data_IF_571522476219
#
_entry.id   IF_571522476219
#
_cell.length_a   1.000
_cell.length_b   1.000
_cell.length_c   1.000
_cell.angle_alpha   90.00
_cell.angle_beta   90.00
_cell.angle_gamma   90.00
#
_symmetry.space_group_name_H-M   'P 1'
#
loop_
_entity.id
_entity.type
_entity.pdbx_description
1 polymer ?
#
# COMPACT_ATOMS: atom_id res chain seq x y z
N UNK A 1 21.67 3.80 19.37
CA UNK A 1 20.14 3.40 19.81
C UNK A 1 19.97 2.11 18.96
N UNK A 2 19.67 0.70 19.38
CA UNK A 2 19.57 -0.45 18.69
C UNK A 2 18.08 -1.15 18.15
N UNK A 3 17.40 -0.62 17.07
CA UNK A 3 15.84 -0.76 16.59
C UNK A 3 15.76 -2.78 16.24
N UNK A 4 15.27 -3.22 17.06
CA UNK A 4 14.77 -4.47 16.07
C UNK A 4 13.41 -4.61 15.82
N UNK A 5 13.78 -4.43 14.50
CA UNK A 5 11.89 -4.27 13.91
C UNK A 5 11.64 -6.19 13.27
N UNK A 6 10.72 -6.79 13.70
CA UNK A 6 9.68 -7.88 13.51
C UNK A 6 8.85 -7.96 12.42
N UNK A 7 8.98 -8.75 11.51
CA UNK A 7 8.00 -8.60 10.26
C UNK A 7 7.71 -10.21 9.53
N UNK A 8 6.79 -10.01 9.37
CA UNK A 8 6.55 -11.30 8.15
C UNK A 8 7.36 -11.77 7.22
N UNK A 9 7.76 -11.12 6.39
CA UNK A 9 8.45 -11.68 5.04
C UNK A 9 9.46 -10.39 4.44
N UNK A 10 10.01 -10.19 3.57
CA UNK A 10 10.32 -9.02 2.59
C UNK A 10 9.74 -8.45 2.30
N UNK A 11 8.93 -7.36 2.06
CA UNK A 11 8.00 -6.45 1.24
C UNK A 11 8.72 -5.44 0.95
N UNK A 12 8.10 -5.55 -0.74
CA UNK A 12 8.57 -3.82 -2.04
C UNK A 12 8.78 -2.77 -1.19
N UNK A 13 7.48 -2.26 -0.25
CA UNK A 13 7.44 -1.19 0.44
C UNK A 13 8.07 -1.05 1.77
N UNK A 14 8.64 -1.94 2.47
CA UNK A 14 9.15 -2.07 3.30
C UNK A 14 10.60 -1.66 3.37
N UNK A 15 11.21 -2.53 2.35
CA UNK A 15 12.62 -2.92 2.16
C UNK A 15 13.45 -1.23 1.81
N UNK A 16 13.42 -0.66 1.21
CA UNK A 16 13.19 0.78 1.33
C UNK A 16 13.56 1.63 2.33
N UNK A 17 12.42 1.56 3.35
CA UNK A 17 11.95 2.25 4.51
C UNK A 17 13.76 1.74 6.04
N UNK A 18 13.73 0.06 5.61
CA UNK A 18 14.69 -0.84 6.43
C UNK A 18 16.18 -0.41 5.76
N UNK A 19 16.14 0.16 4.55
CA UNK A 19 17.26 0.71 4.60
C UNK A 19 17.54 2.18 4.57
N UNK A 20 16.64 2.91 4.34
CA UNK A 20 16.75 3.92 4.77
C UNK A 20 17.40 4.36 6.65
N UNK A 21 16.32 3.49 7.34
CA UNK A 21 16.99 3.14 8.91
C UNK A 21 17.96 2.88 9.20
N UNK A 22 18.38 2.08 8.06
CA UNK A 22 20.08 1.42 8.50
C UNK A 22 21.20 2.27 7.96
N UNK A 23 20.94 3.41 7.30
CA UNK A 23 21.64 4.57 7.05
C UNK A 23 21.80 5.32 8.40
N UNK A 24 20.63 5.89 8.88
CA UNK A 24 20.83 6.58 9.94
C UNK A 24 21.52 6.83 10.82
N UNK A 25 22.11 7.78 11.43
CA UNK A 25 23.32 7.90 12.38
C UNK A 25 22.89 7.78 13.58
N UNK A 26 23.43 7.10 14.22
CA UNK A 26 23.40 6.73 15.40
C UNK A 26 22.11 5.38 15.75
N UNK A 27 21.87 4.75 14.73
CA UNK A 27 20.52 3.65 14.96
C UNK A 27 21.20 2.51 14.65
N UNK A 28 21.27 1.60 15.25
CA UNK A 28 21.84 -0.27 14.80
C UNK A 28 20.39 -0.90 14.49
N UNK A 29 20.28 -1.00 13.07
CA UNK A 29 19.17 -1.70 13.05
C UNK A 29 19.37 -2.97 12.93
N UNK A 30 18.14 -4.27 13.32
CA UNK A 30 18.31 -5.58 12.65
C UNK A 30 16.48 -5.91 12.44
N UNK A 31 16.44 -6.26 11.08
CA UNK A 31 15.25 -7.27 10.88
C UNK A 31 14.87 -8.24 11.05
N UNK A 32 14.53 -9.14 11.75
CA UNK A 32 13.71 -10.25 12.02
C UNK A 32 12.32 -11.15 10.93
N UNK A 33 12.70 -11.41 10.44
CA UNK A 33 11.58 -12.09 9.56
C UNK A 33 11.05 -13.43 10.13
N UNK A 34 10.24 -13.89 9.96
CA UNK A 34 9.15 -15.12 10.50
C UNK A 34 9.34 -16.00 9.23
N UNK A 35 9.43 -15.62 8.19
CA UNK A 35 9.17 -16.44 6.90
C UNK A 35 10.03 -15.65 5.86
N UNK A 36 10.73 -17.07 4.83
CA UNK A 36 11.96 -16.16 3.80
C UNK A 36 10.51 -15.63 2.29
N UNK A 37 9.22 -16.12 2.26
CA UNK A 37 8.32 -15.75 1.41
C UNK A 37 8.93 -15.87 0.03
N UNK A 38 8.47 -15.02 -0.74
CA UNK A 38 8.96 -14.61 -2.02
C UNK A 38 10.40 -14.27 -2.14
N UNK A 39 10.95 -14.41 -1.16
CA UNK A 39 12.34 -13.24 -1.44
C UNK A 39 13.60 -14.59 -1.70
N UNK A 40 13.04 -15.70 -1.26
CA UNK A 40 14.04 -17.03 -1.50
C UNK A 40 13.57 -17.77 -3.28
N UNK A 41 12.68 -17.10 -3.62
CA UNK A 41 12.06 -17.59 -4.69
C UNK A 41 10.65 -17.21 -5.33
N UNK A 42 10.59 -17.28 -6.80
CA UNK A 42 9.42 -17.10 -7.15
C UNK A 42 7.98 -17.78 -5.95
N UNK A 43 7.62 -16.86 -5.58
CA UNK A 43 6.20 -17.51 -4.57
C UNK A 43 4.78 -17.35 -5.56
N UNK A 44 4.38 -17.88 -6.02
CA UNK A 44 2.62 -18.06 -6.38
C UNK A 44 1.99 -17.17 -5.21
N UNK A 45 1.42 -16.20 -6.32
CA UNK A 45 0.66 -14.96 -5.59
C UNK A 45 -1.10 -15.05 -6.51
N UNK A 46 -2.19 -15.97 -5.78
CA UNK A 46 -3.44 -16.27 -5.85
C UNK A 46 -3.94 -14.90 -6.25
N UNK A 47 -3.47 -13.97 -6.20
CA UNK A 47 -4.14 -12.46 -6.25
C UNK A 47 -3.98 -12.08 -7.70
N UNK A 48 -2.77 -12.39 -7.97
CA UNK A 48 -2.24 -12.36 -9.57
C UNK A 48 -2.67 -13.16 -10.62
N UNK A 49 -2.79 -15.01 -9.55
CA UNK A 49 -2.87 -15.85 -10.11
C UNK A 49 -2.03 -16.30 -10.77
N UNK A 50 -0.51 -15.80 -10.65
CA UNK A 50 0.94 -16.28 -11.02
C UNK A 50 1.93 -16.45 -10.14
N UNK A 51 2.92 -17.09 -10.71
CA UNK A 51 4.29 -16.82 -10.02
C UNK A 51 4.58 -15.44 -10.42
N UNK A 52 5.10 -14.71 -8.69
CA UNK A 52 5.81 -13.50 -8.57
C UNK A 52 6.65 -13.66 -8.37
N UNK A 53 8.25 -13.09 -9.39
CA UNK A 53 9.30 -12.62 -8.23
C UNK A 53 9.51 -11.28 -9.07
N UNK A 54 9.86 -10.59 -7.77
CA UNK A 54 10.02 -8.86 -7.58
C UNK A 54 11.42 -8.32 -8.27
N UNK A 55 10.95 -7.42 -8.83
CA UNK A 55 12.69 -7.16 -9.86
C UNK A 55 13.16 -5.78 -9.32
N UNK A 56 12.81 -5.99 -7.70
CA UNK A 56 13.64 -4.55 -7.37
C UNK A 56 14.39 -5.34 -5.79
N UNK A 57 15.40 -5.27 -5.45
CA UNK A 57 16.05 -5.66 -4.57
C UNK A 57 15.33 -5.79 -3.00
N UNK A 58 14.89 -6.79 -2.32
CA UNK A 58 14.30 -6.87 -1.21
C UNK A 58 15.06 -6.94 0.26
N UNK A 59 16.13 -7.19 -0.11
CA UNK A 59 17.43 -7.73 1.46
C UNK A 59 18.54 -6.85 1.27
N UNK A 60 18.77 -6.16 0.34
CA UNK A 60 20.03 -5.09 0.06
C UNK A 60 19.79 -4.11 1.39
N UNK A 61 21.28 -3.96 1.87
CA UNK A 61 21.46 -2.27 2.28
C UNK A 61 20.99 -2.53 4.44
N UNK A 62 20.66 -3.45 4.40
CA UNK A 62 20.26 -3.51 5.52
C UNK A 62 20.63 -4.84 6.54
N UNK A 63 21.08 -4.89 8.03
CA UNK A 63 20.93 -6.59 8.55
C UNK A 63 19.40 -7.01 8.49
N UNK A 64 19.78 -8.45 8.55
CA UNK A 64 18.62 -9.32 8.53
C UNK A 64 18.99 -10.71 8.96
N UNK A 65 17.56 -11.16 9.78
CA UNK A 65 17.53 -12.97 10.23
C UNK A 65 16.42 -13.51 9.71
N UNK A 66 16.56 -14.45 9.14
CA UNK A 66 15.30 -15.43 8.98
C UNK A 66 15.21 -16.49 10.06
N UNK A 67 14.00 -16.04 11.13
CA UNK A 67 13.73 -16.86 11.87
C UNK A 67 12.86 -18.19 11.47
N UNK A 68 13.61 -19.32 11.87
CA UNK A 68 13.03 -20.84 11.48
C UNK A 68 11.40 -20.66 11.92
N UNK A 69 10.49 -21.10 11.17
CA UNK A 69 9.23 -21.05 10.72
C UNK A 69 9.11 -22.80 10.91
N UNK A 70 7.91 -22.98 12.05
CA UNK A 70 8.03 -24.58 12.36
C UNK A 70 6.24 -24.70 11.92
N UNK A 71 6.03 -23.79 11.30
CA UNK A 71 4.44 -23.76 10.91
C UNK A 71 4.41 -25.18 9.86
N UNK A 72 3.12 -26.06 10.04
CA UNK A 72 3.25 -27.03 8.91
C UNK A 72 2.20 -26.74 7.61
N UNK A 73 2.13 -25.54 7.55
CA UNK A 73 1.20 -24.79 6.69
C UNK A 73 1.77 -23.15 6.23
N UNK A 74 2.89 -22.94 6.63
CA UNK A 74 3.79 -21.66 6.09
C UNK A 74 3.19 -20.65 5.47
N UNK A 75 2.93 -19.44 5.67
CA UNK A 75 2.45 -18.52 4.73
C UNK A 75 1.86 -17.30 5.83
N UNK A 76 1.27 -16.33 5.13
CA UNK A 76 1.09 -15.03 5.45
C UNK A 76 -1.16 -14.98 5.75
N UNK A 77 -1.67 -16.29 5.08
CA UNK A 77 -3.04 -16.61 4.77
C UNK A 77 -3.71 -16.82 6.41
N UNK A 78 -2.76 -17.20 7.26
CA UNK A 78 -3.34 -17.53 8.50
C UNK A 78 -2.77 -17.48 9.80
N UNK A 79 -3.54 -17.38 11.05
CA UNK A 79 -3.13 -16.66 12.14
C UNK A 79 -1.99 -18.43 12.54
N UNK A 80 -1.78 -18.97 12.04
CA UNK A 80 -0.65 -20.19 12.59
C UNK A 80 0.11 -20.46 11.18
N UNK A 81 0.37 -19.28 10.73
CA UNK A 81 1.17 -19.60 9.21
C UNK A 81 2.97 -19.28 9.48
N UNK A 82 2.65 -18.55 10.82
CA UNK A 82 3.95 -17.77 11.38
C UNK A 82 4.25 -18.42 12.83
N UNK A 83 4.92 -19.66 12.60
CA UNK A 83 4.83 -20.17 14.30
C UNK A 83 6.78 -20.37 14.13
N UNK A 84 7.04 -18.88 15.07
CA UNK A 84 8.88 -19.53 15.28
C UNK A 84 9.20 -18.74 16.31
N UNK A 85 9.37 -20.55 17.19
CA UNK A 85 9.69 -20.45 18.55
C UNK A 85 10.77 -20.03 18.89
N UNK A 86 12.33 -19.46 18.20
CA UNK A 86 13.53 -18.84 18.30
C UNK A 86 13.37 -17.41 17.86
N UNK A 87 12.12 -17.07 17.97
CA UNK A 87 12.24 -15.40 17.74
C UNK A 87 12.49 -14.78 18.52
N UNK A 88 11.56 -14.31 19.81
CA UNK A 88 11.55 -14.42 20.99
C UNK A 88 12.98 -14.03 21.46
N UNK A 89 13.85 -15.48 21.82
CA UNK A 89 15.24 -16.06 22.22
C UNK A 89 16.28 -14.95 20.98
N UNK A 90 15.66 -14.56 19.91
CA UNK A 90 16.49 -14.29 18.50
C UNK A 90 16.84 -12.75 18.83
N UNK A 91 15.74 -11.93 19.13
CA UNK A 91 14.90 -10.57 19.36
C UNK A 91 15.97 -10.05 20.64
N UNK A 92 15.94 -11.11 22.26
CA UNK A 92 16.37 -10.95 23.35
C UNK A 92 18.19 -10.68 22.96
N UNK A 93 18.66 -11.88 22.30
CA UNK A 93 20.06 -12.29 22.10
C UNK A 93 20.36 -11.14 21.59
N UNK A 94 20.03 -10.36 20.59
CA UNK A 94 20.81 -9.04 19.55
C UNK A 94 20.45 -7.59 20.78
N UNK A 95 19.70 -7.63 22.08
CA UNK A 95 19.50 -6.74 23.04
C UNK A 95 19.00 -5.32 22.44
N UNK A 96 18.22 -5.26 21.88
CA UNK A 96 17.54 -3.84 21.17
C UNK A 96 17.19 -2.74 22.47
N UNK A 97 17.36 -1.44 22.06
CA UNK A 97 16.79 -0.63 23.03
C UNK A 97 15.37 -0.61 22.66
N UNK A 98 14.84 -1.02 21.56
CA UNK A 98 13.45 -0.75 21.20
C UNK A 98 12.83 -2.00 20.04
N UNK A 99 11.91 -2.43 19.88
CA UNK A 99 11.41 -3.13 19.15
C UNK A 99 10.04 -2.58 18.59
N UNK A 100 10.24 -2.85 16.85
CA UNK A 100 9.45 -2.58 15.77
C UNK A 100 8.25 -3.32 15.56
N UNK A 101 7.44 -3.96 15.85
CA UNK A 101 6.58 -4.75 15.00
C UNK A 101 5.69 -4.48 14.49
N UNK A 102 5.38 -5.28 13.21
CA UNK A 102 4.87 -5.12 11.84
C UNK A 102 3.17 -5.70 11.90
N UNK A 103 2.36 -5.92 12.77
CA UNK A 103 1.10 -6.50 12.54
C UNK A 103 1.12 -7.35 13.63
N UNK A 104 0.25 -7.95 14.12
CA UNK A 104 -0.30 -8.57 15.31
C UNK A 104 -0.89 -10.06 14.79
N UNK A 105 -1.22 -10.45 13.93
CA UNK A 105 -2.10 -11.12 13.44
C UNK A 105 -1.64 -12.91 13.13
N UNK A 106 -0.31 -12.60 13.62
CA UNK A 106 0.34 -14.07 14.10
C UNK A 106 0.90 -14.50 14.97
N UNK A 107 0.79 -16.28 14.86
CA UNK A 107 1.07 -16.50 16.72
C UNK A 107 2.58 -15.70 16.89
N UNK A 108 3.27 -15.78 15.77
CA UNK A 108 4.92 -15.33 16.36
C UNK A 108 5.04 -14.05 16.86
N UNK A 109 4.14 -12.90 15.77
CA UNK A 109 4.35 -11.71 16.29
C UNK A 109 3.32 -11.40 17.65
N UNK A 110 2.37 -11.70 17.92
CA UNK A 110 1.43 -12.03 19.16
C UNK A 110 2.02 -12.35 20.46
N UNK A 111 2.95 -13.60 19.93
CA UNK A 111 3.67 -14.10 20.82
C UNK A 111 5.11 -12.95 21.43
N UNK A 112 5.38 -12.14 20.46
CA UNK A 112 6.33 -11.34 21.01
C UNK A 112 6.44 -10.01 21.44
N UNK A 113 4.88 -9.38 20.96
CA UNK A 113 4.18 -8.21 22.19
C UNK A 113 3.96 -8.73 23.19
N UNK A 114 3.69 -10.06 23.32
CA UNK A 114 3.55 -10.54 25.21
C UNK A 114 4.94 -10.60 25.62
N UNK A 115 5.68 -11.24 25.05
CA UNK A 115 6.85 -11.74 26.01
C UNK A 115 7.63 -10.43 25.80
N UNK A 116 7.70 -9.27 25.07
CA UNK A 116 8.27 -8.62 25.47
C UNK A 116 8.21 -6.99 25.81
N UNK A 117 6.63 -7.02 26.18
CA UNK A 117 6.21 -5.97 26.84
C UNK A 117 6.56 -6.12 28.03
N UNK A 118 7.08 -4.51 28.70
CA UNK A 118 7.66 -3.81 30.31
C UNK A 118 8.87 -4.33 30.44
N UNK A 119 9.25 -5.51 29.25
CA UNK A 119 10.81 -5.51 29.38
C UNK A 119 11.94 -4.71 27.84
N UNK A 120 11.55 -4.30 26.95
CA UNK A 120 11.41 -3.30 26.07
C UNK A 120 10.59 -2.65 25.23
N UNK A 121 10.63 -1.34 25.07
CA UNK A 121 9.44 -0.84 24.41
C UNK A 121 9.62 -1.10 23.31
N UNK A 122 7.82 -1.21 23.62
CA UNK A 122 7.43 -1.98 22.03
C UNK A 122 6.52 -1.03 21.64
N UNK A 123 7.10 -1.21 19.94
CA UNK A 123 6.62 0.42 19.05
C UNK A 123 5.66 -0.88 18.04
N UNK A 124 4.39 -0.03 17.55
CA UNK A 124 3.86 -1.19 16.94
C UNK A 124 3.09 -0.29 15.53
N UNK A 125 3.05 -1.31 14.08
CA UNK A 125 2.52 -0.84 12.98
C UNK A 125 2.00 -1.46 12.17
N UNK A 126 0.66 -1.16 11.77
CA UNK A 126 -0.49 -2.10 11.30
C UNK A 126 -1.25 -0.34 10.33
N UNK A 127 -2.25 -1.07 9.45
CA UNK A 127 -2.61 -0.20 9.04
C UNK A 127 -4.20 -0.63 8.25
N UNK A 128 -4.57 -1.57 9.43
CA UNK A 128 -6.16 -1.88 9.73
C UNK A 128 -6.98 -0.28 10.21
N UNK A 129 -8.35 -0.57 9.42
CA UNK A 129 -8.68 0.69 9.40
C UNK A 129 -10.57 0.32 9.97
N UNK A 130 -11.29 1.48 10.49
CA UNK A 130 -13.08 0.99 10.95
C UNK A 130 -13.58 0.89 9.06
N UNK A 131 -13.07 1.00 8.59
CA UNK A 131 -14.05 1.41 6.83
C UNK A 131 -14.98 0.26 6.90
N UNK A 132 -14.17 -1.52 7.13
CA UNK A 132 -14.81 -2.23 6.62
C UNK A 132 -16.06 -2.71 7.60
N UNK A 133 -15.84 -2.38 9.10
CA UNK A 133 -16.82 -2.25 10.13
C UNK A 133 -18.31 -2.73 9.66
N UNK A 134 -18.85 -3.63 10.01
CA UNK A 134 -20.30 -3.69 9.82
C UNK A 134 -21.17 -4.37 10.78
N UNK A 135 -22.13 -3.93 11.04
CA UNK A 135 -23.20 -4.36 12.21
C UNK A 135 -22.79 -3.94 13.69
N UNK A 136 -22.97 -4.60 14.72
CA UNK A 136 -22.57 -4.11 16.16
C UNK A 136 -22.03 -4.76 16.99
N UNK A 137 -22.18 -6.27 16.81
CA UNK A 137 -21.50 -7.38 17.80
C UNK A 137 -20.05 -7.38 17.91
N UNK A 138 -20.21 -7.30 16.54
CA UNK A 138 -18.24 -8.19 15.79
C UNK A 138 -17.30 -7.14 16.28
N UNK A 139 -17.80 -6.00 15.55
CA UNK A 139 -17.13 -4.84 16.26
C UNK A 139 -16.59 -5.13 17.68
N UNK A 140 -17.79 -4.92 18.28
CA UNK A 140 -18.04 -4.69 20.01
C UNK A 140 -17.06 -5.66 20.71
N UNK A 141 -17.18 -6.89 20.00
CA UNK A 141 -15.92 -8.32 20.48
C UNK A 141 -14.82 -7.61 19.84
N UNK A 142 -14.30 -7.67 18.76
CA UNK A 142 -13.30 -7.34 18.04
C UNK A 142 -12.58 -5.98 19.00
N UNK A 143 -13.01 -5.19 19.52
CA UNK A 143 -12.87 -4.24 20.30
C UNK A 143 -12.12 -4.55 21.85
N UNK A 144 -13.20 -5.48 22.16
CA UNK A 144 -12.31 -6.31 23.41
C UNK A 144 -11.41 -6.65 23.52
N UNK A 145 -10.80 -7.84 22.04
CA UNK A 145 -9.74 -8.67 21.74
C UNK A 145 -8.79 -7.90 22.06
N UNK A 146 -9.04 -6.82 20.63
CA UNK A 146 -7.65 -6.08 20.23
C UNK A 146 -7.58 -4.70 21.25
N UNK A 147 -7.85 -4.53 22.22
CA UNK A 147 -7.65 -3.93 23.25
C UNK A 147 -7.05 -4.91 24.76
N UNK A 148 -7.34 -5.89 24.47
CA UNK A 148 -6.27 -7.18 25.20
C UNK A 148 -4.91 -6.95 24.44
N UNK A 149 -4.89 -7.63 23.13
CA UNK A 149 -3.83 -7.01 22.53
C UNK A 149 -2.96 -6.40 22.49
N UNK A 150 -3.08 -4.79 22.63
CA UNK A 150 -2.66 -3.61 22.34
C UNK A 150 -2.36 -2.92 23.80
N UNK A 151 -2.87 -3.85 24.72
CA UNK A 151 -2.33 -3.13 26.08
C UNK A 151 -0.55 -3.69 26.18
N UNK A 152 -0.08 -4.63 25.58
CA UNK A 152 1.25 -4.85 25.12
C UNK A 152 2.00 -4.03 23.87
N UNK A 153 1.58 -2.98 23.88
CA UNK A 153 2.34 -1.93 22.82
C UNK A 153 2.16 -0.97 23.83
N UNK A 154 3.90 0.03 23.50
CA UNK A 154 3.82 0.90 24.15
C UNK A 154 3.19 2.27 23.50
N UNK A 155 3.57 2.58 22.39
CA UNK A 155 3.50 3.26 21.36
C UNK A 155 2.99 3.01 19.97
N UNK A 156 2.14 3.18 18.88
CA UNK A 156 1.42 2.99 18.09
C UNK A 156 1.81 3.99 17.03
N UNK A 157 1.96 3.24 16.02
CA UNK A 157 2.76 4.58 14.46
C UNK A 157 1.53 4.45 13.41
N UNK A 158 0.56 5.11 13.60
CA UNK A 158 -0.85 5.10 12.67
C UNK A 158 0.14 5.84 11.07
N UNK A 159 -0.61 5.02 10.22
CA UNK A 159 -0.19 5.26 8.71
C UNK A 159 -1.08 6.52 8.19
N UNK A 160 -2.36 6.89 8.62
CA UNK A 160 -2.72 8.21 8.34
C UNK A 160 -4.26 7.94 9.02
N UNK A 161 -4.80 9.05 8.60
CA UNK A 161 -6.41 9.48 9.33
C UNK A 161 -7.17 7.97 9.60
N UNK A 162 -7.55 7.55 8.67
CA UNK A 162 -8.30 6.20 9.53
C UNK A 162 -7.28 5.35 10.15
N UNK A 163 -6.48 5.08 9.84
CA UNK A 163 -5.63 3.78 10.81
C UNK A 163 -5.55 4.68 12.23
N UNK A 164 -5.51 6.21 12.74
CA UNK A 164 -5.27 6.62 13.78
C UNK A 164 -6.86 6.17 14.80
N UNK A 165 -7.97 6.74 13.70
CA UNK A 165 -9.30 6.94 14.16
C UNK A 165 -9.25 4.98 14.80
N UNK A 166 -8.93 4.21 14.30
CA UNK A 166 -9.17 2.67 14.50
C UNK A 166 -8.19 2.66 15.72
N UNK A 167 -6.77 3.40 15.84
CA UNK A 167 -5.80 2.84 16.98
C UNK A 167 -6.76 3.73 18.55
N UNK A 168 -7.34 4.85 17.94
CA UNK A 168 -8.47 5.45 19.30
C UNK A 168 -9.41 4.39 19.53
N UNK A 169 -9.95 3.85 18.70
CA UNK A 169 -11.33 3.08 19.19
C UNK A 169 -10.68 1.83 19.93
N UNK A 170 -9.43 1.56 19.96
CA UNK A 170 -9.02 0.18 19.93
C UNK A 170 -7.88 0.77 21.74
N UNK A 171 -7.81 1.84 21.86
CA UNK A 171 -7.19 2.05 23.58
C UNK A 171 -6.18 2.57 23.17
N UNK A 172 -5.65 3.20 22.15
CA UNK A 172 -4.72 4.01 22.10
C UNK A 172 -5.16 5.49 22.43
N UNK A 173 -4.16 6.73 23.43
CA UNK A 173 -4.15 7.39 23.52
C UNK A 173 -3.33 8.58 22.65
N UNK A 174 -3.64 9.83 22.68
CA UNK A 174 -2.87 10.89 21.99
C UNK A 174 -1.34 10.88 22.40
N UNK A 175 -0.55 10.36 23.70
CA UNK A 175 0.37 10.04 24.19
C UNK A 175 1.02 9.22 23.48
N UNK A 176 0.56 8.67 22.93
CA UNK A 176 0.73 6.81 22.53
C UNK A 176 0.68 6.94 21.36
N UNK A 177 0.49 7.69 20.17
CA UNK A 177 0.09 7.89 18.77
C UNK A 177 1.17 8.73 18.15
N UNK A 178 1.94 8.27 17.75
CA UNK A 178 3.32 8.97 16.66
C UNK A 178 2.82 8.75 14.83
N UNK A 179 2.26 10.15 14.40
CA UNK A 179 1.85 9.57 12.81
C UNK A 179 2.97 9.18 12.11
N UNK A 180 3.05 8.46 11.32
CA UNK A 180 4.22 8.16 10.76
C UNK A 180 3.54 7.50 9.16
N UNK A 181 3.83 7.97 8.05
CA UNK A 181 2.98 7.92 7.04
C UNK A 181 3.06 6.65 6.16
N UNK A 182 2.17 6.21 5.66
CA UNK A 182 2.52 5.33 4.86
C UNK A 182 3.30 5.38 3.60
N UNK A 183 4.45 5.02 3.54
CA UNK A 183 5.31 6.11 2.34
C UNK A 183 5.56 4.81 1.11
N UNK A 184 6.01 5.04 -0.01
CA UNK A 184 6.47 4.32 -0.70
C UNK A 184 8.30 5.07 -0.81
N UNK A 185 8.84 4.18 -2.26
CA UNK A 185 10.13 5.02 -2.40
C UNK A 185 9.80 5.94 -3.71
N UNK A 186 9.63 7.13 -3.31
CA UNK A 186 9.06 8.06 -4.19
C UNK A 186 9.73 8.21 -5.70
N UNK A 187 11.45 8.81 -5.14
CA UNK A 187 12.31 8.88 -6.52
C UNK A 187 12.23 7.53 -7.33
N UNK A 188 11.79 6.82 -6.81
CA UNK A 188 11.71 5.54 -7.72
C UNK A 188 10.92 5.61 -9.74
N UNK A 189 9.83 6.44 -8.57
CA UNK A 189 8.83 7.27 -9.41
C UNK A 189 8.87 8.55 -10.18
N UNK A 190 9.63 9.13 -9.85
CA UNK A 190 10.44 10.83 -10.23
C UNK A 190 10.84 10.18 -11.67
N UNK A 191 10.75 11.57 -12.62
CA UNK A 191 11.31 11.50 -13.87
C UNK A 191 11.82 13.01 -13.99
N UNK A 192 12.74 13.13 -13.63
CA UNK A 192 13.84 14.14 -14.25
C UNK A 192 14.26 14.76 -15.10
N UNK A 193 14.42 13.41 -16.22
CA UNK A 193 15.11 13.71 -17.57
C UNK A 193 13.97 13.61 -18.22
N UNK A 194 12.55 13.09 -18.12
CA UNK A 194 11.21 12.90 -18.98
C UNK A 194 11.52 11.75 -19.88
N UNK A 195 12.71 11.26 -19.76
CA UNK A 195 12.84 9.93 -20.16
C UNK A 195 11.59 8.62 -20.59
N UNK A 196 11.29 8.49 -18.89
CA UNK A 196 9.78 7.84 -18.62
C UNK A 196 8.52 8.17 -18.94
N UNK A 197 8.33 9.63 -19.24
CA UNK A 197 7.33 10.54 -19.96
C UNK A 197 7.18 9.74 -21.33
N UNK A 198 8.50 10.22 -22.43
CA UNK A 198 8.27 9.71 -23.61
C UNK A 198 8.37 8.26 -24.00
N UNK A 199 8.57 7.42 -22.34
CA UNK A 199 8.52 5.76 -23.28
C UNK A 199 7.24 5.59 -23.04
N UNK A 200 6.33 6.58 -22.14
CA UNK A 200 4.64 6.16 -21.70
C UNK A 200 4.10 6.43 -22.94
N UNK A 201 4.48 7.69 -23.60
CA UNK A 201 3.92 8.26 -25.18
C UNK A 201 4.58 6.68 -26.13
N UNK A 202 5.75 7.03 -26.11
CA UNK A 202 5.96 5.47 -27.54
C UNK A 202 4.73 4.50 -27.22
N UNK A 203 4.73 4.06 -25.59
CA UNK A 203 3.76 2.78 -25.25
C UNK A 203 2.37 3.09 -25.92
N UNK A 204 1.58 4.50 -25.62
CA UNK A 204 0.39 4.76 -25.81
C UNK A 204 -0.02 5.07 -27.25
N UNK A 205 1.53 5.42 -28.70
CA UNK A 205 1.33 5.16 -29.72
C UNK A 205 1.31 3.72 -30.15
N UNK A 206 1.97 2.54 -28.95
CA UNK A 206 1.58 1.62 -29.83
C UNK A 206 0.20 0.39 -29.55
N UNK A 207 -0.56 1.08 -28.74
CA UNK A 207 -1.88 0.62 -28.16
C UNK A 207 -3.17 1.40 -28.93
N UNK A 208 -2.27 1.79 -29.91
CA UNK A 208 -3.23 3.05 -30.67
C UNK A 208 -3.91 4.35 -29.99
N UNK A 209 -3.45 4.51 -28.85
CA UNK A 209 -4.12 6.08 -28.61
C UNK A 209 -3.48 6.67 -28.76
N UNK A 210 -4.57 7.90 -29.45
CA UNK A 210 -4.41 9.42 -30.02
C UNK A 210 -3.69 10.43 -28.35
N UNK A 211 -2.34 11.32 -29.01
CA UNK A 211 -2.38 11.77 -27.98
C UNK A 211 -2.85 12.61 -27.36
N UNK A 212 -3.97 13.11 -27.65
CA UNK A 212 -5.15 14.19 -27.25
C UNK A 212 -5.77 13.38 -26.80
N UNK A 213 -5.84 12.10 -26.37
CA UNK A 213 -6.88 11.06 -25.61
C UNK A 213 -6.74 11.39 -24.29
N UNK A 214 -7.31 11.19 -23.12
CA UNK A 214 -7.59 11.24 -22.22
C UNK A 214 -7.51 9.86 -21.90
N UNK A 215 -6.84 9.76 -20.77
CA UNK A 215 -6.24 7.79 -20.41
C UNK A 215 -6.56 7.77 -18.85
N UNK A 216 -7.93 6.88 -18.90
CA UNK A 216 -7.89 6.30 -17.23
C UNK A 216 -7.41 5.65 -17.09
N UNK A 217 -6.41 4.94 -15.84
CA UNK A 217 -5.52 3.55 -15.43
C UNK A 217 -5.77 3.40 -14.57
N UNK A 218 -6.46 1.94 -14.19
CA UNK A 218 -6.28 1.15 -13.37
C UNK A 218 -5.04 0.29 -13.08
N UNK A 219 -4.52 0.04 -12.24
CA UNK A 219 -3.23 -0.67 -11.67
C UNK A 219 -3.27 -1.31 -10.32
N UNK A 220 -3.24 -2.71 -10.62
CA UNK A 220 -3.26 -3.94 -9.49
C UNK A 220 -4.26 -5.02 -9.28
N UNK A 221 -4.71 -5.91 -8.85
CA UNK A 221 -5.28 -7.49 -9.39
C UNK A 221 -6.58 -7.39 -9.22
N UNK A 222 -6.71 -7.36 -10.99
CA UNK A 222 -8.41 -7.65 -11.16
C UNK A 222 -8.47 -8.59 -10.38
N UNK A 223 -9.50 -7.87 -9.51
CA UNK A 223 -10.13 -9.23 -8.50
C UNK A 223 -11.41 -8.03 -8.03
N UNK A 224 -12.04 -8.83 -7.30
CA UNK A 224 -13.83 -8.41 -6.69
C UNK A 224 -13.47 -7.51 -5.41
N UNK A 225 -12.40 -7.06 -4.49
CA UNK A 225 -11.97 -6.09 -4.21
C UNK A 225 -11.74 -4.49 -4.24
N UNK A 226 -10.82 -4.98 -5.85
CA UNK A 226 -10.30 -3.32 -6.53
C UNK A 226 -11.14 -2.97 -7.42
N UNK A 227 -12.35 -3.97 -7.42
CA UNK A 227 -13.35 -3.13 -8.35
C UNK A 227 -12.99 -2.84 -9.65
N UNK A 228 -12.17 -3.70 -10.84
CA UNK A 228 -12.40 -3.08 -11.80
C UNK A 228 -13.71 -3.10 -13.11
N UNK A 229 -14.44 -4.19 -12.52
CA UNK A 229 -15.64 -4.29 -13.17
C UNK A 229 -16.17 -3.24 -12.91
N UNK A 230 -16.76 -2.42 -11.42
CA UNK A 230 -17.33 -1.55 -11.36
C UNK A 230 -16.36 0.22 -12.52
N UNK A 231 -15.63 0.02 -13.15
CA UNK A 231 -14.64 1.38 -13.18
C UNK A 231 -14.82 0.77 -15.25
N UNK A 232 -15.06 -0.59 -15.42
CA UNK A 232 -15.42 -1.03 -16.92
C UNK A 232 -16.80 -0.12 -17.12
N UNK A 233 -17.26 -0.75 -16.17
CA UNK A 233 -19.15 0.10 -16.47
C UNK A 233 -19.72 1.28 -16.29
N UNK A 234 -18.34 1.91 -15.92
CA UNK A 234 -18.25 3.37 -15.34
C UNK A 234 -17.96 4.15 -16.73
N UNK A 235 -16.76 3.71 -17.50
CA UNK A 235 -16.51 3.88 -18.30
C UNK A 235 -17.07 3.70 -19.33
N UNK A 236 -17.92 2.71 -19.77
CA UNK A 236 -18.95 2.28 -20.96
C UNK A 236 -20.03 3.28 -20.87
N UNK A 237 -20.63 4.13 -19.47
CA UNK A 237 -20.97 5.40 -19.38
C UNK A 237 -21.10 6.55 -20.09
N UNK A 238 -19.24 6.67 -20.20
CA UNK A 238 -19.29 7.71 -21.16
C UNK A 238 -19.11 8.22 -22.67
N UNK A 239 -19.39 9.44 -22.56
CA UNK A 239 -19.35 9.47 -24.48
C UNK A 239 -18.31 9.53 -24.70
N UNK A 240 -17.73 8.61 -25.97
CA UNK A 240 -16.24 8.48 -26.19
C UNK A 240 -15.12 9.17 -26.92
N UNK A 241 -13.93 9.31 -27.08
CA UNK A 241 -12.91 9.88 -27.41
C UNK A 241 -11.87 9.74 -25.72
N UNK A 242 -11.85 9.01 -25.00
CA UNK A 242 -11.06 8.49 -23.86
C UNK A 242 -10.83 7.00 -23.86
N UNK A 243 -9.42 7.22 -23.28
CA UNK A 243 -9.26 5.51 -23.41
C UNK A 243 -9.55 4.60 -21.86
N UNK A 244 -9.25 3.64 -21.37
CA UNK A 244 -9.34 2.81 -20.16
C UNK A 244 -7.99 2.16 -20.33
N UNK A 245 -7.50 2.04 -19.22
CA UNK A 245 -5.98 0.77 -19.47
C UNK A 245 -5.92 0.33 -18.00
N UNK A 246 -6.13 -1.46 -18.35
CA UNK A 246 -5.69 -1.69 -17.08
C UNK A 246 -4.67 -2.62 -17.21
N UNK A 247 -3.54 -2.60 -16.16
CA UNK A 247 -2.41 -2.98 -15.84
C UNK A 247 -2.49 -3.61 -14.33
N UNK A 248 -2.53 -4.97 -14.91
CA UNK A 248 -2.32 -6.04 -14.01
C UNK A 248 -3.14 -7.27 -14.17
N UNK A 249 -3.18 -8.22 -13.56
CA UNK A 249 -3.82 -9.81 -13.57
C UNK A 249 -4.71 -9.85 -12.55
N UNK A 250 -5.62 -11.46 -12.65
CA UNK A 250 -6.65 -11.59 -11.73
C UNK A 250 -7.90 -11.97 -12.29
N UNK A 251 -8.65 -13.06 -10.81
CA UNK A 251 -9.66 -13.74 -11.56
C UNK A 251 -10.84 -12.90 -12.04
N UNK A 252 -11.05 -11.76 -12.44
CA UNK A 252 -11.79 -10.93 -13.35
C UNK A 252 -11.30 -10.68 -14.70
N UNK A 253 -9.86 -11.09 -14.75
CA UNK A 253 -9.26 -10.58 -16.26
C UNK A 253 -9.81 -10.91 -17.18
N UNK A 254 -10.56 -12.39 -17.21
CA UNK A 254 -11.10 -13.06 -18.80
C UNK A 254 -12.72 -12.34 -18.94
N UNK A 255 -13.45 -12.08 -17.75
CA UNK A 255 -14.54 -11.34 -18.32
C UNK A 255 -14.73 -10.32 -18.61
N UNK A 256 -13.42 -9.58 -17.71
CA UNK A 256 -13.25 -7.89 -18.18
C UNK A 256 -13.08 -8.09 -19.85
N UNK A 257 -12.35 -8.80 -19.73
CA UNK A 257 -11.65 -8.92 -21.61
C UNK A 257 -13.21 -9.14 -22.41
N UNK A 258 -13.66 -10.24 -21.86
CA UNK A 258 -15.17 -10.54 -22.90
C UNK A 258 -15.88 -9.60 -23.10
N UNK A 259 -16.43 -8.59 -22.04
CA UNK A 259 -17.32 -7.27 -21.80
C UNK A 259 -16.17 -6.78 -22.50
N UNK A 260 -15.12 -6.32 -22.57
CA UNK A 260 -15.20 -4.96 -23.29
C UNK A 260 -14.15 -5.42 -25.00
N UNK A 261 -14.43 -6.61 -25.31
CA UNK A 261 -13.90 -7.13 -25.89
C UNK A 261 -14.41 -6.32 -28.08
N UNK A 262 -15.62 -5.48 -27.78
CA UNK A 262 -15.93 -4.65 -28.88
C UNK A 262 -15.62 -3.42 -28.91
N UNK A 263 -14.78 -2.72 -27.68
CA UNK A 263 -14.16 -1.56 -27.64
C UNK A 263 -12.70 -1.42 -27.62
N UNK A 264 -12.46 -0.78 -28.29
CA UNK A 264 -11.20 -0.65 -29.02
C UNK A 264 -10.07 0.37 -28.11
N UNK A 265 -11.06 1.33 -27.21
CA UNK A 265 -10.41 2.16 -26.31
C UNK A 265 -10.39 1.23 -24.82
N UNK A 266 -10.46 0.23 -24.75
CA UNK A 266 -10.30 -0.99 -23.25
C UNK A 266 -8.61 -1.22 -23.75
N UNK A 267 -7.63 -1.59 -22.76
CA UNK A 267 -6.72 -2.13 -22.88
C UNK A 267 -6.61 -2.66 -21.65
N UNK A 268 -5.43 -3.38 -21.92
CA UNK A 268 -4.83 -4.95 -20.92
C UNK A 268 -4.04 -4.91 -21.05
N UNK A 269 -2.63 -4.59 -20.44
CA UNK A 269 -1.75 -5.05 -20.65
C UNK A 269 -0.54 -6.08 -19.45
N UNK A 270 -1.76 -6.99 -18.89
CA UNK A 270 -1.28 -8.15 -17.50
C UNK A 270 -0.52 -7.42 -16.79
N UNK A 271 0.00 -8.48 -16.20
CA UNK A 271 1.00 -8.25 -15.17
C UNK A 271 2.23 -7.42 -15.17
N UNK A 272 2.66 -6.48 -14.86
CA UNK A 272 3.64 -5.46 -14.43
C UNK A 272 4.38 -5.72 -13.37
N UNK A 273 6.07 -5.59 -13.71
CA UNK A 273 6.95 -5.65 -12.65
C UNK A 273 7.04 -4.46 -11.91
N UNK A 274 7.96 -4.47 -10.90
CA UNK A 274 7.80 -3.14 -10.12
C UNK A 274 8.96 -2.02 -10.68
N UNK A 275 9.88 -2.77 -11.39
CA UNK A 275 10.42 -1.75 -12.48
C UNK A 275 9.68 -0.76 -13.66
N UNK A 276 9.03 -1.49 -13.78
CA UNK A 276 7.97 -1.78 -15.39
C UNK A 276 6.75 -0.10 -14.86
N UNK A 277 6.97 -0.43 -13.58
CA UNK A 277 5.23 0.62 -12.92
C UNK A 277 5.66 2.23 -13.31
N UNK A 278 6.64 2.29 -12.98
CA UNK A 278 6.87 4.16 -13.15
C UNK A 278 6.44 4.59 -14.54
N UNK A 279 6.61 3.49 -15.55
CA UNK A 279 6.33 3.90 -17.26
C UNK A 279 4.68 3.71 -16.98
N UNK A 280 4.01 2.67 -16.61
CA UNK A 280 3.15 1.94 -16.17
C UNK A 280 1.77 3.26 -15.85
N UNK A 281 2.26 4.08 -14.78
CA UNK A 281 1.56 4.81 -14.39
C UNK A 281 1.77 5.79 -15.23
N UNK A 282 2.56 6.06 -15.98
CA UNK A 282 2.12 7.76 -16.99
C UNK A 282 1.73 7.43 -18.40
N UNK A 283 1.08 6.12 -18.27
CA UNK A 283 0.18 5.99 -19.33
C UNK A 283 -0.99 6.31 -19.45
N UNK A 284 -1.66 6.68 -17.94
CA UNK A 284 -2.71 7.00 -17.47
C UNK A 284 -2.69 8.73 -17.61
N UNK A 285 -3.45 9.64 -17.88
CA UNK A 285 -3.56 11.05 -17.00
C UNK A 285 -4.56 10.76 -15.71
N UNK A 286 -5.31 10.50 -15.72
CA UNK A 286 -5.76 9.66 -14.30
C UNK A 286 -6.15 8.69 -13.94
N UNK A 287 -4.61 8.52 -12.65
CA UNK A 287 -5.19 6.77 -11.66
C UNK A 287 -6.69 7.01 -11.06
N UNK A 288 -7.14 5.64 -11.45
CA UNK A 288 -8.60 5.13 -10.76
C UNK A 288 -8.41 3.94 -9.72
N UNK A 289 -8.96 4.25 -8.67
CA UNK A 289 -8.45 3.13 -7.72
C UNK A 289 -9.96 3.22 -7.00
N UNK A 290 -11.16 2.20 -7.66
CA UNK A 290 -12.65 2.27 -7.05
C UNK A 290 -12.88 1.40 -6.13
N UNK A 291 -11.74 0.50 -5.17
CA UNK A 291 -12.08 -0.60 -4.62
C UNK A 291 -13.53 -0.11 -3.28
N UNK A 292 -13.93 -1.66 -3.67
CA UNK A 292 -15.03 -1.46 -2.85
C UNK A 292 -14.80 -2.28 -1.49
N UNK A 293 -13.75 -2.33 -1.15
CA UNK A 293 -13.37 -3.05 -0.37
C UNK A 293 -13.93 -4.68 -0.15
N UNK A 294 -13.69 -5.27 0.98
CA UNK A 294 -13.10 -5.53 2.33
C UNK A 294 -11.65 -5.25 2.75
N UNK A 295 -10.82 -4.80 2.88
CA UNK A 295 -9.82 -4.86 3.29
C UNK A 295 -8.69 -3.75 1.88
N UNK A 296 -9.01 -2.73 1.70
CA UNK A 296 -8.54 -1.77 0.51
C UNK A 296 -8.25 -0.16 2.26
N UNK A 297 -6.99 -0.90 3.25
CA UNK A 297 -6.75 -0.55 4.06
C UNK A 297 -5.80 0.91 3.73
N UNK A 298 -4.94 0.90 2.28
CA UNK A 298 -4.57 2.42 2.66
C UNK A 298 -4.51 2.49 1.30
N UNK A 299 -3.89 1.49 0.06
CA UNK A 299 -4.08 1.71 -1.03
C UNK A 299 -2.54 2.64 -1.69
N UNK A 300 -1.57 2.28 -1.92
CA UNK A 300 0.08 2.36 -1.73
C UNK A 300 -0.02 2.46 -3.33
N UNK A 301 -0.76 2.35 -4.32
CA UNK A 301 -0.95 2.44 -5.74
C UNK A 301 -1.14 3.95 -6.18
N UNK A 302 -1.99 4.43 -5.23
CA UNK A 302 -2.43 5.93 -5.18
C UNK A 302 -1.38 6.61 -4.92
N UNK A 303 -0.36 6.62 -3.88
CA UNK A 303 1.24 6.89 -3.42
C UNK A 303 1.87 7.13 -4.72
N UNK A 304 2.08 5.70 -5.62
CA UNK A 304 3.07 5.50 -6.27
C UNK A 304 2.42 6.43 -7.69
N UNK A 305 1.30 6.62 -8.20
CA UNK A 305 0.07 7.56 -9.00
C UNK A 305 0.37 8.95 -8.68
N UNK A 306 0.62 9.37 -7.82
CA UNK A 306 0.36 10.85 -7.52
C UNK A 306 1.96 11.07 -7.29
N UNK A 307 3.05 10.21 -6.87
CA UNK A 307 4.30 10.56 -7.46
C UNK A 307 4.74 10.28 -8.61
N UNK A 308 4.05 9.79 -9.84
CA UNK A 308 4.27 10.03 -11.18
C UNK A 308 3.73 11.59 -11.59
N UNK A 309 3.02 12.28 -11.03
CA UNK A 309 2.65 13.39 -11.15
C UNK A 309 0.87 13.19 -11.65
N UNK A 310 0.35 11.90 -11.08
CA UNK A 310 -1.29 11.75 -11.97
C UNK A 310 -1.93 12.79 -10.85
N UNK A 311 -3.04 12.99 -11.35
CA UNK A 311 -4.46 13.01 -10.22
C UNK A 311 -5.35 11.45 -10.57
N UNK A 312 -5.73 11.48 -9.49
CA UNK A 312 -6.19 10.08 -8.70
C UNK A 312 -7.64 10.50 -8.53
N UNK A 313 -8.64 9.11 -8.87
CA UNK A 313 -9.81 9.17 -8.53
C UNK A 313 -9.72 7.69 -7.73
N UNK A 314 -10.64 8.25 -6.62
CA UNK A 314 -10.65 6.65 -5.36
C UNK A 314 -12.05 6.31 -4.82
N UNK A 315 -12.45 5.72 -4.59
CA UNK A 315 -13.39 5.40 -3.65
C UNK A 315 -12.90 5.76 -2.10
N UNK A 316 -14.49 6.04 -1.34
CA UNK A 316 -14.69 6.49 -0.46
C UNK A 316 -14.00 4.89 0.83
N UNK A 317 -13.95 3.89 0.57
CA UNK A 317 -13.01 2.78 0.78
C UNK A 317 -12.55 2.60 0.80
N UNK A 318 -11.13 3.49 0.16
CA UNK A 318 -9.41 3.07 -0.39
C UNK A 318 -9.43 4.14 0.93
N UNK A 319 -8.31 3.31 1.77
CA UNK A 319 -8.00 3.83 3.51
C UNK A 319 -7.27 5.48 3.35
N UNK A 320 -6.39 5.86 2.01
CA UNK A 320 -5.78 6.92 2.15
C UNK A 320 -6.33 7.87 1.28
N UNK A 321 -8.03 8.06 1.45
CA UNK A 321 -8.47 9.09 0.69
C UNK A 321 -8.98 10.71 1.07
N UNK A 322 -8.99 10.14 2.91
CA UNK A 322 -9.05 11.46 3.44
C UNK A 322 -7.40 12.28 3.34
N UNK A 323 -6.19 11.69 3.40
CA UNK A 323 -4.85 11.98 3.57
C UNK A 323 -4.20 12.40 2.34
N UNK A 324 -4.71 11.81 1.29
CA UNK A 324 -3.96 12.12 -0.56
C UNK A 324 -5.16 12.42 -1.50
N UNK A 325 -6.46 12.71 -0.82
CA UNK A 325 -7.05 13.48 -1.93
C UNK A 325 -8.06 14.86 -1.99
N UNK A 326 -7.77 15.51 -2.16
CA UNK A 326 -8.15 17.27 -2.05
C UNK A 326 -9.29 17.16 -3.59
N UNK A 327 -10.37 17.22 -2.98
CA UNK A 327 -11.60 17.02 -3.97
C UNK A 327 -10.97 18.16 -4.80
N UNK A 328 -11.03 18.02 -6.39
CA UNK A 328 -11.02 18.65 -7.22
C UNK A 328 -10.09 19.78 -7.60
N UNK A 329 -8.40 19.12 -6.39
CA UNK A 329 -7.28 19.81 -6.69
C UNK A 329 -6.35 19.11 -7.19
N UNK A 330 -6.32 17.68 -6.77
CA UNK A 330 -5.69 16.87 -7.06
C UNK A 330 -6.42 15.25 -7.75
N UNK A 331 -7.76 15.16 -7.48
CA UNK A 331 -8.44 14.22 -7.65
C UNK A 331 -9.85 14.25 -6.86
N UNK A 332 -10.45 13.15 -6.91
CA UNK A 332 -11.86 12.67 -6.28
C UNK A 332 -11.69 11.79 -5.73
N UNK A 333 -13.71 12.17 -5.33
CA UNK A 333 -13.59 10.34 -4.33
C UNK A 333 -15.08 10.11 -4.49
N UNK A 334 -15.43 9.25 -5.17
CA UNK A 334 -16.49 8.48 -5.57
C UNK A 334 -16.71 7.19 -4.38
N UNK A 335 -18.13 7.10 -4.68
CA UNK A 335 -19.01 6.20 -3.60
C UNK A 335 -18.82 4.95 -4.38
N UNK A 336 -18.42 4.11 -2.99
CA UNK A 336 -17.52 2.42 -3.57
C UNK A 336 -18.75 1.68 -4.04
N UNK A 337 -17.99 1.05 -5.16
CA UNK A 337 -19.28 0.07 -5.65
C UNK A 337 -20.53 0.53 -6.76
N UNK A 338 -20.66 1.90 -6.77
CA UNK A 338 -21.26 2.91 -7.48
C UNK A 338 -20.96 3.34 -8.63
N UNK A 339 -21.18 2.46 -9.53
CA UNK A 339 -20.83 3.09 -11.16
C UNK A 339 -21.08 4.60 -12.00
N UNK A 340 -22.55 4.84 -11.21
CA UNK A 340 -23.29 6.30 -11.38
C UNK A 340 -21.98 7.47 -10.52
N UNK A 341 -21.69 6.76 -9.80
CA UNK A 341 -20.63 7.56 -8.98
C UNK A 341 -19.17 7.90 -9.71
N UNK A 342 -18.74 6.46 -9.72
CA UNK A 342 -17.69 6.86 -10.81
C UNK A 342 -17.71 7.19 -12.03
N UNK A 343 -18.74 7.54 -12.98
CA UNK A 343 -18.86 7.78 -14.25
C UNK A 343 -18.85 9.33 -13.85
N UNK A 344 -19.68 10.02 -12.84
CA UNK A 344 -19.57 11.72 -12.81
C UNK A 344 -17.97 11.72 -12.11
N UNK A 345 -17.06 11.12 -11.71
CA UNK A 345 -16.00 11.49 -11.78
C UNK A 345 -15.22 11.27 -12.74
N UNK A 346 -15.14 10.61 -13.54
CA UNK A 346 -14.32 10.50 -14.34
C UNK A 346 -15.26 11.05 -15.36
N UNK A 347 -16.15 11.85 -15.96
CA UNK A 347 -16.56 12.52 -16.17
C UNK A 347 -16.09 14.26 -15.82
N UNK A 348 -15.98 14.41 -14.65
CA UNK A 348 -15.47 15.61 -14.14
C UNK A 348 -14.04 16.05 -14.45
N UNK A 349 -13.06 14.52 -14.60
CA UNK A 349 -11.67 14.48 -15.35
C UNK A 349 -11.98 15.55 -16.46
N UNK A 350 -12.55 14.80 -17.58
CA UNK A 350 -12.93 14.99 -18.92
C UNK A 350 -13.29 16.36 -18.82
N UNK A 351 -14.42 16.94 -18.72
CA UNK A 351 -13.85 18.56 -18.18
C UNK A 351 -13.18 19.18 -17.77
N UNK A 352 -12.32 18.81 -17.30
CA UNK A 352 -10.90 19.67 -17.02
C UNK A 352 -10.18 19.41 -17.76
N UNK A 353 -9.81 18.62 -18.48
CA UNK A 353 -8.94 17.81 -18.92
C UNK A 353 -8.09 18.92 -19.43
N UNK A 354 -7.68 20.00 -19.59
CA UNK A 354 -6.59 20.81 -19.74
C UNK A 354 -5.82 21.77 -18.50
N UNK A 355 -6.16 20.60 -17.28
CA UNK A 355 -6.33 20.86 -16.03
C UNK A 355 -5.23 19.61 -15.58
N UNK A 356 -5.80 18.92 -15.95
CA UNK A 356 -4.97 17.53 -15.21
C UNK A 356 -3.48 17.49 -15.00
N UNK A 357 -2.79 18.17 -15.99
CA UNK A 357 -1.35 18.32 -15.69
C UNK A 357 -1.20 19.38 -13.88
N UNK A 358 -1.87 20.53 -13.78
CA UNK A 358 -1.91 21.46 -12.80
C UNK A 358 -2.23 20.60 -11.97
N UNK A 359 -3.18 19.36 -11.85
CA UNK A 359 -3.55 18.47 -10.89
C UNK A 359 -2.77 17.60 -10.21
N UNK A 360 -2.21 17.10 -11.36
CA UNK A 360 -0.94 15.82 -11.11
C UNK A 360 0.28 16.83 -10.53
N UNK A 361 0.48 17.71 -10.84
CA UNK A 361 1.42 18.86 -10.13
C UNK A 361 1.03 18.97 -8.72
N UNK A 362 -0.34 19.30 -8.20
CA UNK A 362 -0.59 19.04 -6.70
C UNK A 362 -0.56 17.61 -6.15
N UNK A 363 -0.76 16.82 -7.05
CA UNK A 363 -0.71 15.10 -6.25
C UNK A 363 0.84 14.97 -5.50
N UNK A 364 1.81 15.10 -7.09
CA UNK A 364 3.39 15.45 -6.77
C UNK A 364 4.11 16.38 -5.42
N UNK A 365 3.28 17.49 -5.31
CA UNK A 365 3.29 18.25 -4.07
C UNK A 365 3.03 17.49 -2.69
N UNK A 366 1.92 17.33 -3.04
CA UNK A 366 1.21 16.25 -1.62
C UNK A 366 2.07 15.12 -0.95
N UNK A 367 2.31 14.52 -2.02
CA UNK A 367 3.32 12.90 -1.85
C UNK A 367 4.28 13.05 -1.35
N UNK A 368 5.32 14.08 -1.64
CA UNK A 368 6.43 14.73 -1.09
C UNK A 368 6.66 14.80 0.78
N UNK A 369 5.85 14.83 1.59
CA UNK A 369 5.22 14.30 2.80
C UNK A 369 5.13 12.84 3.21
N UNK A 370 4.76 12.31 2.19
CA UNK A 370 4.29 10.59 2.07
C UNK A 370 5.72 9.95 1.82
N UNK A 371 6.71 10.24 1.91
CA UNK A 371 7.85 9.87 1.37
C UNK A 371 8.82 8.96 2.39
N UNK A 372 10.06 8.01 2.08
CA UNK A 372 10.57 7.12 3.32
C UNK A 372 11.42 8.31 4.13
N UNK A 373 11.94 9.10 2.98
CA UNK A 373 12.74 9.92 4.09
C UNK A 373 11.80 10.44 4.83
N UNK A 374 10.81 11.07 5.33
CA UNK A 374 9.94 11.23 6.05
C UNK A 374 9.12 10.36 7.00
N UNK A 375 9.16 9.07 6.12
CA UNK A 375 9.23 8.10 7.18
C UNK A 375 9.67 7.61 8.42
N UNK A 376 11.13 7.72 7.71
CA UNK A 376 12.37 6.94 8.54
C UNK A 376 12.59 8.27 9.45
N UNK A 377 12.13 9.57 9.67
CA UNK A 377 12.92 10.60 10.47
C UNK A 377 11.22 10.86 11.57
N UNK A 378 10.09 10.09 11.01
CA UNK A 378 9.14 9.91 12.13
C UNK A 378 9.34 8.96 13.03
N UNK A 379 9.49 7.76 12.38
CA UNK A 379 10.29 6.57 13.49
C UNK A 379 11.46 6.90 14.10
N UNK A 380 12.13 7.50 13.57
CA UNK A 380 12.74 7.96 14.65
C UNK A 380 13.04 9.11 15.96
N UNK A 381 12.25 9.99 15.60
CA UNK A 381 11.31 10.83 16.33
C UNK A 381 10.51 10.32 17.34
N UNK A 382 10.03 9.05 16.97
CA UNK A 382 8.81 8.46 18.16
C UNK A 382 10.13 7.82 19.23
N UNK A 383 10.91 7.35 18.04
CA UNK A 383 11.93 6.43 19.55
C UNK A 383 12.68 7.78 20.08
N UNK A 384 13.33 8.62 19.76
CA UNK A 384 13.81 9.63 20.41
C UNK A 384 13.08 10.36 21.47
N UNK A 385 11.67 10.43 21.36
CA UNK A 385 10.91 11.15 22.64
C UNK A 385 10.41 9.90 23.50
N UNK A 386 10.19 8.51 23.07
CA UNK A 386 10.00 7.52 24.29
C UNK A 386 11.18 6.98 24.93
N UNK A 387 12.48 7.12 24.43
CA UNK A 387 13.67 6.49 24.95
C UNK A 387 14.30 7.52 25.88
#
# INVERSE_FOLDING_TARGET
>A
MRLAVVSTHPIQYYAPLFRQLAKWKGLDLHVFFGWSGAAASSAHDPGFGQDVEWDIPLLEGYEYTFVTNVSSDPGTHHFRGLINPELVPSVEAWKPDAVLVYGWAYQSHLRTLWSLSGRVPVFFRGDSTLLDERGWARPLLRRLVLRTVYRYVDVALPVGTNNEAYFRVHGFDDDTLHWVPHSIENCRFEDDTGELEAEALEWRQELGIDDNAVVFLFAGKLGAKKAPDVLLDAHQQLDGGHHLVFAGSGPLEDELRERASRDDHVHFLGFQNQSRMPTVYRLGDVFVLPSRGPGETWGLAVNEAMACGRPVIVSDRVGCAPDLVDDGRNGYVCEAGSTDSLAQMLQACLGVAERLEEMGQTSRTMIEDWSIPVEARRIVGALDEYL
#
